data_IF_976525498082
#
_entry.id   IF_976525498082
#
_cell.length_a   1.000
_cell.length_b   1.000
_cell.length_c   1.000
_cell.angle_alpha   90.00
_cell.angle_beta   90.00
_cell.angle_gamma   90.00
#
_symmetry.space_group_name_H-M   'P 1'
#
loop_
_entity.id
_entity.type
_entity.pdbx_description
1 polymer ?
#
# COMPACT_ATOMS: atom_id res chain seq x y z
N UNK A 1 -39.53 30.24 -1.14
CA UNK A 1 -39.41 29.94 -2.00
C UNK A 1 -37.38 29.44 -2.27
N UNK A 2 -37.77 28.09 -2.03
CA UNK A 2 -36.37 27.85 -1.66
C UNK A 2 -35.78 27.11 -3.27
N UNK A 3 -34.48 27.69 -3.29
CA UNK A 3 -34.08 27.35 -5.23
C UNK A 3 -33.28 26.16 -4.63
N UNK A 4 -33.90 25.37 -5.85
CA UNK A 4 -33.30 23.93 -6.04
C UNK A 4 -31.85 23.95 -6.62
N UNK A 5 -30.59 23.74 -5.82
CA UNK A 5 -29.71 23.71 -6.52
C UNK A 5 -29.27 22.59 -7.21
N UNK A 6 -29.00 23.25 -8.08
CA UNK A 6 -28.38 22.26 -9.90
C UNK A 6 -27.70 20.81 -9.70
N UNK A 7 -28.39 19.54 -9.19
CA UNK A 7 -27.18 18.49 -9.43
C UNK A 7 -27.21 17.88 -10.80
N UNK A 8 -27.39 18.67 -12.02
CA UNK A 8 -26.32 18.23 -12.75
C UNK A 8 -25.40 18.35 -13.73
N UNK A 9 -24.62 19.19 -12.97
CA UNK A 9 -22.99 19.41 -13.09
C UNK A 9 -22.10 17.90 -12.56
N UNK A 10 -22.90 17.59 -11.49
CA UNK A 10 -21.79 16.60 -10.55
C UNK A 10 -21.66 14.91 -11.82
N UNK A 11 -22.55 14.87 -12.65
CA UNK A 11 -23.18 13.81 -13.68
C UNK A 11 -21.92 13.46 -14.61
N UNK A 12 -21.65 14.50 -15.03
CA UNK A 12 -20.77 14.45 -16.55
C UNK A 12 -19.16 14.55 -16.27
N UNK A 13 -18.94 15.32 -15.26
CA UNK A 13 -17.40 15.14 -14.61
C UNK A 13 -17.56 13.75 -14.13
N UNK A 14 -18.46 13.48 -13.61
CA UNK A 14 -17.78 11.67 -13.23
C UNK A 14 -17.66 10.84 -14.46
N UNK A 15 -18.46 11.08 -15.34
CA UNK A 15 -18.06 10.22 -16.64
C UNK A 15 -16.95 10.39 -17.48
N UNK A 16 -16.73 11.85 -17.54
CA UNK A 16 -15.56 12.06 -18.21
C UNK A 16 -13.96 11.33 -17.55
N UNK A 17 -13.99 11.12 -16.24
CA UNK A 17 -12.59 11.39 -15.95
C UNK A 17 -12.54 9.60 -15.64
N UNK A 18 -13.54 8.91 -15.72
CA UNK A 18 -13.60 7.26 -16.11
C UNK A 18 -13.22 6.55 -17.37
N UNK A 19 -13.91 7.47 -18.75
CA UNK A 19 -13.94 7.55 -19.71
C UNK A 19 -12.12 7.89 -19.63
N UNK A 20 -11.25 8.86 -19.68
CA UNK A 20 -10.33 9.24 -19.69
C UNK A 20 -8.98 7.93 -18.58
N UNK A 21 -9.86 7.48 -17.77
CA UNK A 21 -8.82 6.76 -16.94
C UNK A 21 -8.66 5.02 -17.62
N UNK A 22 -9.86 4.35 -18.63
CA UNK A 22 -10.29 3.66 -19.21
C UNK A 22 -9.38 3.65 -20.50
N UNK A 23 -9.42 4.88 -21.69
CA UNK A 23 -8.47 4.86 -22.04
C UNK A 23 -7.25 4.86 -21.85
N UNK A 24 -6.97 5.92 -20.69
CA UNK A 24 -5.45 5.15 -20.79
C UNK A 24 -4.80 3.89 -20.43
N UNK A 25 -5.63 3.56 -19.24
CA UNK A 25 -5.42 1.73 -19.42
C UNK A 25 -5.71 0.77 -20.66
N UNK A 26 -6.45 1.00 -21.56
CA UNK A 26 -6.69 0.69 -22.43
C UNK A 26 -5.38 0.70 -23.36
N UNK A 27 -4.80 1.71 -23.29
CA UNK A 27 -3.87 1.99 -24.42
C UNK A 27 -1.91 1.44 -23.68
N UNK A 28 -1.96 1.32 -22.16
CA UNK A 28 -1.16 0.49 -21.40
C UNK A 28 -0.82 -0.52 -22.15
N UNK A 29 -2.29 -1.51 -21.57
CA UNK A 29 -2.32 -2.51 -22.13
C UNK A 29 -2.52 -3.15 -23.64
N UNK A 30 -2.65 -2.61 -24.38
CA UNK A 30 -2.60 -2.38 -25.45
C UNK A 30 -0.80 -2.48 -25.89
N UNK A 31 0.09 -1.71 -25.45
CA UNK A 31 1.16 -1.55 -25.82
C UNK A 31 2.31 -2.76 -24.99
N UNK A 32 1.59 -3.23 -24.51
CA UNK A 32 2.16 -4.68 -23.97
C UNK A 32 1.46 -5.82 -24.85
N UNK A 33 0.70 -6.09 -25.15
CA UNK A 33 -0.42 -7.00 -25.89
C UNK A 33 0.37 -7.25 -27.53
N UNK A 34 1.09 -5.82 -27.74
CA UNK A 34 1.42 -5.86 -29.17
C UNK A 34 2.68 -6.35 -29.07
N UNK A 35 3.42 -6.49 -28.08
CA UNK A 35 4.79 -7.09 -27.76
C UNK A 35 5.49 -8.36 -27.92
N UNK A 36 6.05 -8.63 -28.74
CA UNK A 36 6.77 -10.49 -29.24
C UNK A 36 7.10 -10.93 -27.89
N UNK A 37 7.64 -10.48 -26.80
CA UNK A 37 8.09 -10.73 -25.78
C UNK A 37 7.28 -10.70 -24.90
N UNK A 38 6.15 -10.48 -25.06
CA UNK A 38 4.70 -10.38 -24.07
C UNK A 38 4.40 -11.66 -24.07
N UNK A 39 3.90 -13.00 -23.65
CA UNK A 39 2.78 -14.10 -24.14
C UNK A 39 1.73 -14.17 -23.68
N UNK A 40 1.12 -12.98 -22.27
CA UNK A 40 -0.04 -12.97 -21.88
C UNK A 40 -0.29 -11.39 -21.03
N UNK A 41 -1.42 -11.19 -21.03
CA UNK A 41 -1.68 -9.36 -20.34
C UNK A 41 -2.95 -9.97 -19.28
N UNK A 42 -2.75 -9.98 -18.07
CA UNK A 42 -4.21 -9.39 -17.19
C UNK A 42 -4.67 -7.97 -16.54
N UNK A 43 -5.20 -7.47 -16.48
CA UNK A 43 -5.35 -6.46 -15.37
C UNK A 43 -6.02 -6.79 -14.18
N UNK A 44 -5.50 -6.06 -13.48
CA UNK A 44 -5.51 -6.37 -11.70
C UNK A 44 -6.02 -5.06 -11.47
N UNK A 45 -6.13 -5.21 -9.90
CA UNK A 45 -6.50 -3.99 -9.14
C UNK A 45 -8.15 -3.10 -8.88
N UNK A 46 -8.07 -2.40 -8.76
CA UNK A 46 -9.56 -1.52 -8.83
C UNK A 46 -10.28 -1.33 -9.61
N UNK A 47 -9.06 -1.51 -11.27
CA UNK A 47 -9.86 -1.27 -12.41
C UNK A 47 -10.71 -2.26 -12.85
N UNK A 48 -9.83 -3.76 -12.61
CA UNK A 48 -10.41 -4.73 -12.79
C UNK A 48 -11.88 -5.39 -12.42
N UNK A 49 -11.84 -4.82 -10.98
CA UNK A 49 -12.82 -5.23 -10.36
C UNK A 49 -14.36 -4.18 -10.19
N UNK A 50 -13.98 -2.85 -11.06
CA UNK A 50 -14.83 -1.94 -11.17
C UNK A 50 -15.35 -0.72 -10.10
N UNK A 51 -13.59 -0.85 -9.11
CA UNK A 51 -13.84 -0.40 -7.75
C UNK A 51 -12.69 1.24 -7.99
N UNK A 52 -12.75 1.39 -9.36
CA UNK A 52 -11.46 2.41 -9.06
C UNK A 52 -12.20 3.52 -8.97
N UNK A 53 -11.40 4.80 -9.61
CA UNK A 53 -11.44 6.44 -8.80
C UNK A 53 -10.57 6.77 -9.45
N UNK A 54 -10.90 8.33 -9.98
CA UNK A 54 -9.89 9.31 -10.19
C UNK A 54 -8.64 9.21 -10.46
N UNK A 55 -7.84 8.77 -9.68
CA UNK A 55 -6.48 8.78 -9.30
C UNK A 55 -6.28 7.34 -8.89
N UNK A 56 -6.89 6.07 -9.77
CA UNK A 56 -6.30 4.79 -9.37
C UNK A 56 -5.56 4.91 -10.81
N UNK A 57 -4.29 3.78 -10.42
CA UNK A 57 -3.25 3.94 -11.37
C UNK A 57 -3.49 2.54 -11.76
N UNK A 58 -3.15 1.82 -12.35
CA UNK A 58 -3.36 0.36 -13.48
C UNK A 58 -2.19 -0.73 -13.17
N UNK A 59 -2.67 -1.69 -12.96
CA UNK A 59 -2.08 -2.23 -12.24
C UNK A 59 -1.99 -3.94 -12.87
N UNK A 60 -1.29 -3.58 -13.72
CA UNK A 60 -1.19 -5.07 -14.53
C UNK A 60 0.03 -6.24 -14.63
N UNK A 61 -0.03 -7.40 -14.91
CA UNK A 61 0.54 -8.62 -15.00
C UNK A 61 0.99 -9.32 -16.65
N UNK A 62 2.08 -9.09 -16.92
CA UNK A 62 2.51 -9.59 -18.16
C UNK A 62 3.13 -10.98 -17.87
N UNK A 63 2.84 -12.06 -18.74
CA UNK A 63 3.47 -13.03 -19.05
C UNK A 63 4.48 -13.27 -19.69
N UNK A 64 5.80 -13.73 -18.97
CA UNK A 64 7.32 -13.91 -20.42
C UNK A 64 7.90 -15.29 -20.13
N UNK A 65 8.58 -15.10 -21.10
CA UNK A 65 9.66 -16.16 -21.05
C UNK A 65 10.71 -16.02 -19.46
N UNK A 66 11.29 -14.44 -19.77
CA UNK A 66 12.18 -14.39 -18.61
C UNK A 66 11.55 -13.15 -18.35
N UNK A 67 12.45 -12.34 -17.13
CA UNK A 67 12.17 -10.84 -16.02
C UNK A 67 12.67 -10.00 -17.46
N UNK A 68 11.72 -8.88 -17.86
CA UNK A 68 12.25 -7.71 -18.67
C UNK A 68 13.15 -6.66 -17.76
N UNK A 69 14.20 -6.44 -17.65
CA UNK A 69 14.92 -5.60 -16.79
C UNK A 69 14.53 -3.80 -17.11
N UNK A 70 14.02 -3.63 -18.39
CA UNK A 70 13.65 -2.75 -19.00
C UNK A 70 12.35 -2.24 -18.01
N UNK A 71 11.52 -2.91 -17.65
CA UNK A 71 10.40 -2.72 -17.06
C UNK A 71 10.65 -3.21 -15.30
N UNK A 72 10.95 -1.99 -14.79
CA UNK A 72 10.48 -1.89 -13.02
C UNK A 72 9.26 -2.38 -12.62
N UNK A 73 8.82 -2.23 -11.23
CA UNK A 73 7.52 -2.51 -10.80
C UNK A 73 6.78 -1.40 -11.10
N UNK A 74 7.17 0.13 -10.88
CA UNK A 74 6.52 0.79 -11.04
C UNK A 74 6.83 1.87 -12.17
N UNK A 75 5.81 2.66 -12.95
CA UNK A 75 5.95 3.69 -14.18
C UNK A 75 4.95 4.32 -14.25
N UNK A 76 5.16 5.58 -14.93
CA UNK A 76 4.79 6.51 -14.93
C UNK A 76 4.49 6.76 -16.62
N UNK A 77 3.08 7.31 -16.94
CA UNK A 77 3.60 7.34 -18.45
C UNK A 77 1.74 8.55 -18.56
N UNK A 78 2.03 9.72 -19.32
CA UNK A 78 1.27 11.04 -19.10
C UNK A 78 0.97 11.31 -17.33
N UNK A 79 1.74 11.12 -16.78
CA UNK A 79 1.63 11.69 -15.21
C UNK A 79 0.82 10.56 -14.46
N UNK A 80 0.50 9.38 -15.35
CA UNK A 80 -0.38 8.66 -14.56
C UNK A 80 0.47 7.15 -13.99
N UNK A 81 -0.06 6.63 -12.99
CA UNK A 81 0.78 5.53 -12.55
C UNK A 81 0.31 3.94 -13.13
N UNK A 82 1.24 3.27 -13.33
CA UNK A 82 0.55 1.89 -13.14
C UNK A 82 1.70 1.00 -12.95
N UNK A 83 1.41 -0.12 -12.42
CA UNK A 83 2.09 -1.62 -11.66
C UNK A 83 2.07 -2.33 -12.11
N UNK A 84 3.21 -3.04 -12.63
CA UNK A 84 4.06 -3.66 -13.43
C UNK A 84 4.29 -5.40 -12.71
N UNK A 85 3.53 -6.77 -12.94
CA UNK A 85 3.98 -7.62 -12.42
C UNK A 85 4.38 -8.32 -13.30
N UNK A 86 5.50 -9.02 -13.44
CA UNK A 86 5.93 -10.25 -14.10
C UNK A 86 6.01 -11.49 -13.67
N UNK A 87 5.16 -12.40 -14.46
CA UNK A 87 5.11 -13.35 -14.62
C UNK A 87 6.12 -14.44 -15.50
N UNK A 88 7.17 -15.44 -15.11
CA UNK A 88 7.75 -15.86 -15.64
C UNK A 88 7.36 -17.51 -15.88
N UNK A 89 6.70 -17.62 -17.05
CA UNK A 89 5.50 -18.42 -17.36
C UNK A 89 6.01 -19.89 -16.66
N UNK A 90 7.22 -20.40 -16.69
CA UNK A 90 7.58 -21.72 -16.27
C UNK A 90 7.58 -21.20 -14.93
N UNK A 91 7.95 -20.52 -14.21
CA UNK A 91 7.87 -19.92 -12.75
C UNK A 91 6.11 -20.66 -12.10
N UNK A 92 5.21 -19.75 -13.42
CA UNK A 92 4.12 -19.47 -13.13
C UNK A 92 2.89 -20.86 -13.32
N UNK A 93 3.64 -21.76 -14.24
CA UNK A 93 3.17 -22.56 -13.89
C UNK A 93 3.51 -24.02 -13.13
N UNK A 94 4.61 -23.42 -12.68
CA UNK A 94 5.03 -24.77 -11.53
C UNK A 94 4.40 -24.30 -10.05
N UNK A 95 3.94 -22.74 -9.79
CA UNK A 95 3.37 -22.56 -9.03
C UNK A 95 1.78 -22.63 -8.86
N UNK A 96 1.29 -22.87 -9.97
CA UNK A 96 -0.02 -22.98 -10.53
C UNK A 96 -0.55 -24.90 -9.88
N UNK A 97 0.46 -25.55 -10.77
CA UNK A 97 0.53 -26.90 -10.22
C UNK A 97 0.47 -27.32 -8.64
N UNK A 98 1.62 -26.69 -8.50
CA UNK A 98 1.53 -26.61 -6.87
C UNK A 98 0.55 -26.51 -5.91
N UNK A 99 -0.51 -25.09 -6.14
CA UNK A 99 -1.17 -24.77 -5.90
C UNK A 99 -2.44 -25.63 -5.63
N UNK A 100 -2.44 -27.08 -6.78
CA UNK A 100 -3.60 -27.86 -6.39
C UNK A 100 -3.49 -28.59 -5.37
N UNK A 101 -2.30 -28.78 -4.95
CA UNK A 101 -2.51 -29.80 -3.72
C UNK A 101 -1.81 -29.58 -2.69
N UNK A 102 -1.36 -27.75 -2.60
CA UNK A 102 -1.03 -26.81 -1.21
C UNK A 102 -1.75 -25.83 -2.00
N UNK A 103 -2.75 -25.85 -1.00
CA UNK A 103 -3.34 -24.10 -0.55
C UNK A 103 -1.98 -22.95 -0.55
N UNK A 104 -1.27 -23.33 0.78
CA UNK A 104 -0.27 -22.37 0.56
C UNK A 104 0.59 -21.61 -0.04
N UNK A 105 0.81 -22.55 -1.70
CA UNK A 105 1.00 -21.67 -2.45
C UNK A 105 1.08 -20.78 -2.78
N UNK A 106 -0.29 -19.88 -2.60
CA UNK A 106 -0.92 -18.75 -3.03
C UNK A 106 -0.71 -17.76 -2.16
N UNK A 107 0.22 -17.72 -1.09
CA UNK A 107 0.74 -16.57 -0.10
C UNK A 107 1.25 -15.72 -0.69
N UNK A 108 2.44 -15.90 -1.51
CA UNK A 108 3.09 -15.01 -2.25
C UNK A 108 2.52 -13.66 -3.34
N UNK A 109 1.44 -14.83 -4.11
CA UNK A 109 1.08 -13.93 -5.19
C UNK A 109 0.43 -13.02 -4.78
N UNK A 110 0.62 -11.98 -6.09
CA UNK A 110 0.07 -10.38 -5.65
C UNK A 110 -1.52 -10.53 -5.58
N UNK A 111 -1.94 -9.62 -4.16
CA UNK A 111 -3.08 -9.15 -4.25
C UNK A 111 -3.90 -8.79 -4.85
N UNK A 112 -3.01 -8.06 -5.84
CA UNK A 112 -3.72 -6.92 -7.09
C UNK A 112 -4.25 -7.72 -8.02
N UNK A 113 -4.11 -8.72 -8.03
CA UNK A 113 -4.25 -9.89 -9.54
C UNK A 113 -5.32 -10.73 -8.46
N UNK A 114 -5.94 -10.19 -7.54
CA UNK A 114 -7.04 -11.43 -7.51
C UNK A 114 -8.25 -10.92 -8.22
N UNK A 115 -9.17 -11.68 -8.32
CA UNK A 115 -10.31 -11.14 -9.60
C UNK A 115 -9.54 -10.24 -10.78
N UNK A 116 -8.51 -10.76 -11.36
CA UNK A 116 -7.83 -9.89 -12.47
C UNK A 116 -8.81 -10.03 -13.59
N UNK A 117 -8.78 -9.21 -14.84
CA UNK A 117 -9.60 -9.97 -15.99
C UNK A 117 -8.29 -9.83 -16.88
N UNK A 118 -8.28 -10.99 -17.66
CA UNK A 118 -7.71 -11.72 -18.71
C UNK A 118 -7.92 -10.80 -19.84
N UNK A 119 -6.83 -9.76 -20.30
CA UNK A 119 -6.77 -9.36 -21.88
C UNK A 119 -6.41 -10.05 -23.01
N UNK A 120 -5.07 -10.74 -22.73
CA UNK A 120 -5.09 -11.47 -23.58
C UNK A 120 -4.05 -12.67 -23.11
N UNK A 121 -4.09 -13.92 -23.44
CA UNK A 121 -3.73 -15.29 -23.00
C UNK A 121 -3.73 -16.32 -23.68
N UNK A 122 -2.87 -16.31 -24.80
CA UNK A 122 -2.98 -17.56 -26.07
C UNK A 122 -2.50 -19.27 -25.21
N UNK A 123 -1.75 -18.88 -23.99
CA UNK A 123 -1.60 -20.03 -23.84
C UNK A 123 -2.85 -20.61 -22.32
N UNK A 124 -3.60 -19.91 -22.08
CA UNK A 124 -4.51 -20.07 -20.97
C UNK A 124 -3.85 -20.21 -19.55
N UNK A 125 -2.46 -20.05 -19.48
CA UNK A 125 -1.91 -19.89 -17.86
C UNK A 125 -2.17 -18.53 -17.10
N UNK A 126 -2.73 -17.58 -17.75
CA UNK A 126 -3.14 -16.77 -16.75
C UNK A 126 -4.76 -17.05 -16.59
N UNK A 127 -5.64 -17.51 -17.39
CA UNK A 127 -6.69 -17.62 -16.47
C UNK A 127 -6.68 -18.93 -15.63
N UNK A 128 -5.71 -19.90 -15.58
CA UNK A 128 -5.32 -20.95 -14.84
C UNK A 128 -5.10 -20.06 -13.89
N UNK A 129 -4.19 -19.24 -13.64
CA UNK A 129 -3.86 -18.57 -12.81
C UNK A 129 -4.74 -17.88 -11.79
N UNK A 130 -6.03 -17.44 -12.53
CA UNK A 130 -6.95 -16.82 -11.38
C UNK A 130 -7.84 -17.72 -11.35
N UNK A 131 -8.10 -18.82 -11.83
CA UNK A 131 -8.75 -20.53 -11.56
C UNK A 131 -8.26 -20.84 -10.11
N UNK A 132 -7.12 -20.92 -9.88
CA UNK A 132 -6.54 -21.08 -9.31
C UNK A 132 -5.93 -20.24 -7.84
N UNK A 133 -6.42 -19.13 -8.06
CA UNK A 133 -6.38 -17.74 -7.12
C UNK A 133 -7.23 -17.36 -6.47
N UNK A 134 -8.16 -17.52 -6.79
CA UNK A 134 -9.85 -16.78 -6.61
C UNK A 134 -10.09 -17.62 -5.43
N UNK A 135 -10.36 -19.27 -5.41
CA UNK A 135 -11.07 -19.89 -4.52
C UNK A 135 -10.19 -20.17 -3.23
N UNK A 136 -8.68 -19.90 -3.23
CA UNK A 136 -7.84 -20.43 -2.19
C UNK A 136 -7.53 -19.00 -1.36
N UNK A 137 -7.57 -17.98 -1.92
CA UNK A 137 -7.05 -16.47 -1.20
C UNK A 137 -7.88 -16.56 0.25
N UNK A 138 -8.83 -16.61 -0.06
CA UNK A 138 -9.50 -16.74 1.20
C UNK A 138 -9.82 -18.21 2.15
N UNK A 139 -9.38 -19.18 1.55
CA UNK A 139 -9.61 -20.57 2.35
C UNK A 139 -8.99 -20.35 3.97
N UNK A 140 -9.34 -21.50 4.36
CA UNK A 140 -9.27 -21.26 6.31
C UNK A 140 -7.35 -21.06 6.43
N UNK A 141 -6.54 -22.07 5.87
CA UNK A 141 -5.47 -22.47 5.66
C UNK A 141 -4.50 -21.07 5.28
N UNK A 142 -5.46 -20.56 4.14
CA UNK A 142 -4.48 -19.27 3.40
C UNK A 142 -4.46 -18.47 4.34
N UNK A 143 -5.74 -17.77 4.82
CA UNK A 143 -6.54 -17.08 6.13
C UNK A 143 -5.21 -17.05 7.29
N UNK A 144 -5.11 -18.65 8.00
CA UNK A 144 -4.38 -18.10 9.08
C UNK A 144 -2.83 -18.16 8.51
N UNK A 145 -2.43 -18.44 7.63
CA UNK A 145 -1.01 -18.63 7.24
C UNK A 145 -0.83 -16.87 7.12
N UNK A 146 -1.60 -16.13 6.50
CA UNK A 146 -1.27 -14.98 6.31
C UNK A 146 -1.89 -13.80 7.61
N UNK A 147 -2.56 -14.51 8.95
CA UNK A 147 -2.34 -13.92 9.87
C UNK A 147 -1.30 -13.91 10.57
N UNK A 148 -1.21 -15.45 10.72
CA UNK A 148 0.34 -15.33 11.50
C UNK A 148 1.61 -15.08 10.81
N UNK A 149 1.97 -14.65 9.62
CA UNK A 149 3.09 -13.92 9.00
C UNK A 149 3.02 -12.58 9.17
N UNK A 150 1.72 -12.32 9.36
CA UNK A 150 1.32 -10.28 9.59
C UNK A 150 1.65 -10.21 11.21
N UNK A 151 1.31 -11.29 12.15
CA UNK A 151 1.84 -11.43 13.83
C UNK A 151 3.29 -11.61 13.38
N UNK A 152 3.86 -12.27 12.96
CA UNK A 152 5.01 -12.48 13.07
C UNK A 152 6.13 -11.28 12.53
N UNK A 153 5.38 -10.40 12.03
CA UNK A 153 6.00 -8.93 11.05
C UNK A 153 5.86 -8.08 12.33
N UNK A 154 4.43 -7.87 12.53
CA UNK A 154 4.33 -7.21 14.30
C UNK A 154 5.37 -7.20 15.33
N UNK A 155 5.76 -8.71 15.42
CA UNK A 155 6.43 -9.23 16.81
C UNK A 155 7.74 -8.83 16.42
N UNK A 156 8.37 -8.74 15.37
CA UNK A 156 9.42 -8.37 14.89
C UNK A 156 9.77 -6.98 14.67
N UNK A 157 8.99 -6.21 14.32
CA UNK A 157 9.45 -4.61 14.32
C UNK A 157 8.82 -3.93 15.51
N UNK A 158 7.80 -5.06 16.33
CA UNK A 158 7.44 -4.27 17.67
C UNK A 158 9.63 -4.85 18.74
N UNK A 159 9.54 -5.85 18.60
CA UNK A 159 11.15 -5.99 19.46
C UNK A 159 11.92 -4.50 18.75
N UNK A 160 11.94 -4.55 17.78
CA UNK A 160 12.83 -2.99 16.95
C UNK A 160 12.28 -2.05 17.65
N UNK A 161 11.28 -1.57 17.72
CA UNK A 161 10.87 -0.44 18.70
C UNK A 161 10.98 -0.50 19.66
N UNK A 162 10.96 -1.57 20.50
CA UNK A 162 11.36 -1.25 22.22
C UNK A 162 12.88 -1.53 22.17
N UNK A 163 13.82 -1.80 21.81
CA UNK A 163 15.06 -1.51 21.23
C UNK A 163 15.75 -0.39 21.24
N UNK A 164 14.75 0.37 20.46
CA UNK A 164 14.99 1.29 19.99
C UNK A 164 14.43 2.87 20.95
N UNK A 165 13.55 2.08 22.20
CA UNK A 165 13.25 2.97 22.99
C UNK A 165 14.36 2.83 24.11
N UNK A 166 14.54 1.31 24.53
CA UNK A 166 16.35 1.59 25.55
C UNK A 166 17.30 1.94 25.39
N UNK A 167 17.57 2.27 23.45
CA UNK A 167 18.52 3.02 23.40
C UNK A 167 18.89 4.63 23.18
N UNK A 168 17.45 4.97 23.71
CA UNK A 168 17.17 6.44 23.82
C UNK A 168 16.36 6.54 22.44
N UNK A 169 15.80 6.52 21.91
CA UNK A 169 15.75 6.61 20.41
C UNK A 169 14.22 6.78 19.99
N UNK A 170 13.58 7.80 20.80
CA UNK A 170 12.18 7.37 20.39
C UNK A 170 11.08 7.85 19.60
N UNK A 171 12.34 8.74 18.50
CA UNK A 171 11.70 9.25 17.02
C UNK A 171 11.48 8.05 16.24
N UNK A 172 13.02 7.00 16.18
CA UNK A 172 13.25 5.60 15.43
C UNK A 172 11.72 4.87 15.97
N UNK A 173 11.84 4.51 17.18
CA UNK A 173 10.53 3.70 18.18
C UNK A 173 9.36 3.87 17.42
N UNK A 174 8.98 5.25 17.43
CA UNK A 174 7.35 5.47 16.83
C UNK A 174 7.51 4.95 15.00
N UNK A 175 8.55 5.83 15.01
CA UNK A 175 8.34 5.12 13.23
C UNK A 175 8.75 3.56 13.03
N UNK A 176 9.09 2.99 13.73
CA UNK A 176 9.12 1.17 13.93
C UNK A 176 7.82 0.61 14.87
N UNK A 177 7.00 1.12 15.42
CA UNK A 177 5.73 0.78 15.78
C UNK A 177 4.98 1.23 14.69
N UNK A 178 4.85 2.47 14.04
CA UNK A 178 4.39 2.33 12.69
C UNK A 178 3.96 0.96 11.68
N UNK A 179 5.34 0.59 11.40
CA UNK A 179 5.52 -0.33 10.65
C UNK A 179 4.98 -1.61 11.74
N UNK A 180 5.26 -1.73 12.49
CA UNK A 180 4.73 -3.05 13.66
C UNK A 180 3.15 -2.48 13.25
N UNK A 181 2.58 -1.88 13.92
CA UNK A 181 1.10 -1.49 13.33
C UNK A 181 0.41 -1.71 12.20
N UNK A 182 1.16 -1.56 10.93
CA UNK A 182 0.66 -1.81 9.73
C UNK A 182 0.45 -3.44 9.23
N UNK A 183 1.31 -4.14 9.73
CA UNK A 183 1.35 -5.61 10.21
C UNK A 183 0.24 -6.10 11.00
N UNK A 184 -0.12 -5.05 12.07
CA UNK A 184 -1.25 -5.39 12.66
C UNK A 184 -2.70 -5.26 11.89
N UNK A 185 -2.58 -4.14 11.40
CA UNK A 185 -3.64 -4.03 9.83
C UNK A 185 -3.80 -4.89 9.48
N UNK A 186 -2.86 -5.44 8.74
CA UNK A 186 -2.80 -6.70 7.61
C UNK A 186 -3.26 -8.28 8.48
N UNK A 187 -3.53 -7.77 9.71
CA UNK A 187 -3.24 -9.17 10.61
C UNK A 187 -5.35 -9.57 10.83
N UNK A 188 -5.50 -7.81 10.73
CA UNK A 188 -7.29 -7.49 11.54
C UNK A 188 -7.91 -7.64 9.66
N UNK A 189 -7.52 -7.60 8.74
CA UNK A 189 -7.74 -7.60 7.14
C UNK A 189 -8.14 -8.83 6.90
N UNK A 190 -7.10 -9.50 6.67
CA UNK A 190 -6.82 -11.10 7.11
C UNK A 190 -7.74 -12.25 8.02
N UNK A 191 -7.82 -11.77 9.33
CA UNK A 191 -8.75 -12.58 10.48
C UNK A 191 -10.63 -12.17 9.83
N UNK A 192 -10.37 -11.32 9.35
CA UNK A 192 -11.84 -10.46 8.97
C UNK A 192 -12.17 -11.15 7.37
N UNK A 193 -11.13 -11.71 6.45
CA UNK A 193 -11.76 -12.05 5.38
C UNK A 193 -12.01 -10.80 4.89
N UNK A 194 -10.99 -9.56 4.86
CA UNK A 194 -11.05 -8.42 4.24
C UNK A 194 -10.36 -8.39 3.14
N UNK A 195 -9.99 -8.28 1.97
CA UNK A 195 -8.87 -8.10 0.79
C UNK A 195 -8.48 -6.76 1.10
N UNK A 196 -6.92 -6.79 1.40
CA UNK A 196 -6.25 -5.73 2.22
C UNK A 196 -6.25 -4.50 0.89
N UNK A 197 -6.45 -2.81 0.59
CA UNK A 197 -6.16 -2.47 -0.40
C UNK A 197 -5.29 -1.51 0.27
N UNK A 198 -4.52 -0.57 -1.15
CA UNK A 198 -3.32 0.45 -1.02
C UNK A 198 -3.31 1.03 0.11
N UNK A 199 -2.09 1.05 1.39
CA UNK A 199 -2.09 1.82 2.42
C UNK A 199 -2.56 3.78 2.38
N UNK A 200 -3.04 4.08 0.84
CA UNK A 200 -3.72 5.02 0.91
C UNK A 200 -5.27 4.96 1.43
N UNK A 201 -6.12 4.00 0.88
CA UNK A 201 -7.30 3.59 1.81
C UNK A 201 -7.38 3.10 2.97
N UNK A 202 -6.23 3.37 3.44
CA UNK A 202 -5.96 2.35 5.28
C UNK A 202 -7.29 2.78 5.81
N UNK A 203 -7.03 4.56 6.06
CA UNK A 203 -7.60 5.43 7.43
C UNK A 203 -9.17 4.87 7.02
N UNK A 204 -9.69 5.20 5.66
CA UNK A 204 -11.13 5.02 5.45
C UNK A 204 -11.75 3.48 5.37
N UNK A 205 -11.07 2.72 4.90
CA UNK A 205 -11.37 0.64 5.46
C UNK A 205 -11.27 0.53 6.50
N UNK A 206 -10.46 0.86 7.72
CA UNK A 206 -10.85 0.59 9.14
C UNK A 206 -11.60 1.03 9.71
N UNK A 207 -11.53 2.70 9.47
CA UNK A 207 -13.01 2.76 9.77
C UNK A 207 -14.53 2.59 9.67
N UNK A 208 -14.85 2.22 8.25
CA UNK A 208 -15.60 1.59 7.75
C UNK A 208 -15.66 -0.14 8.55
N UNK A 209 -14.87 -0.97 8.79
CA UNK A 209 -14.73 -2.24 8.96
C UNK A 209 -14.72 -2.36 10.64
N UNK A 210 -14.14 -1.26 11.01
CA UNK A 210 -13.84 -1.13 12.57
C UNK A 210 -15.62 -0.77 13.15
N UNK A 211 -16.50 -0.06 12.75
CA UNK A 211 -17.23 0.40 12.73
C UNK A 211 -18.76 -1.08 12.54
N UNK A 212 -18.13 -1.08 11.62
CA UNK A 212 -18.85 -2.57 11.23
C UNK A 212 -18.97 -4.23 11.74
N UNK A 213 -17.75 -4.41 12.40
CA UNK A 213 -17.48 -5.09 13.73
C UNK A 213 -17.07 -5.11 14.80
N UNK A 214 -18.07 -3.75 15.18
CA UNK A 214 -18.01 -3.21 16.97
C UNK A 214 -15.91 -2.90 17.64
N UNK A 215 -15.23 -2.15 16.76
CA UNK A 215 -14.33 -2.78 17.02
C UNK A 215 -13.34 -1.68 17.05
N UNK A 216 -14.19 -0.21 17.17
CA UNK A 216 -13.67 1.24 17.09
C UNK A 216 -12.77 1.45 18.23
N UNK A 217 -12.08 0.88 18.64
CA UNK A 217 -10.87 0.60 19.84
C UNK A 217 -9.83 0.83 19.04
N UNK A 218 -9.65 -0.41 18.00
CA UNK A 218 -8.95 -0.41 17.37
C UNK A 218 -8.54 0.91 16.11
N UNK A 219 -9.70 1.39 15.86
CA UNK A 219 -9.41 2.17 14.94
C UNK A 219 -9.08 3.56 15.65
N UNK A 220 -9.29 3.73 17.33
CA UNK A 220 -8.96 4.57 17.97
C UNK A 220 -7.53 4.40 18.06
N UNK A 221 -6.48 3.48 18.15
CA UNK A 221 -5.53 3.08 18.27
C UNK A 221 -4.71 3.52 17.20
N UNK A 222 -5.35 3.34 15.94
CA UNK A 222 -4.66 3.52 14.19
C UNK A 222 -4.24 4.99 14.52
N UNK A 223 -5.59 6.03 14.76
CA UNK A 223 -5.41 7.18 14.87
C UNK A 223 -4.25 8.10 16.12
N UNK A 224 -4.19 7.11 17.10
CA UNK A 224 -2.72 7.36 18.22
C UNK A 224 -1.16 7.23 17.35
N UNK A 225 -1.39 6.03 17.03
CA UNK A 225 -0.01 5.66 16.44
C UNK A 225 0.21 6.54 15.12
N UNK A 226 -0.37 6.73 14.62
CA UNK A 226 -0.35 7.80 13.13
C UNK A 226 -0.18 9.15 13.38
N UNK A 227 -1.24 9.56 14.38
CA UNK A 227 -0.92 11.00 14.80
C UNK A 227 -1.61 12.16 13.78
N UNK A 228 -2.59 11.81 13.20
CA UNK A 228 -3.26 12.66 12.48
C UNK A 228 -3.80 14.09 13.12
N UNK A 229 -2.64 14.85 13.32
CA UNK A 229 -2.60 15.78 13.85
C UNK A 229 -2.55 17.36 12.84
N UNK A 230 -2.45 17.09 11.58
CA UNK A 230 -1.93 17.71 10.42
C UNK A 230 -3.69 18.31 9.94
N UNK A 231 -3.87 19.57 9.68
CA UNK A 231 -5.04 19.76 8.57
C UNK A 231 -4.28 19.74 7.26
N UNK A 232 -5.73 19.40 6.19
CA UNK A 232 -5.48 19.70 4.96
C UNK A 232 -4.48 20.48 4.53
N UNK A 233 -4.62 21.29 4.49
CA UNK A 233 -3.81 23.04 4.35
C UNK A 233 -2.07 22.72 4.91
N UNK A 234 -2.16 22.48 6.37
CA UNK A 234 -0.83 22.12 6.49
C UNK A 234 -0.26 20.88 5.95
N UNK A 235 -0.58 20.01 5.50
CA UNK A 235 -0.14 18.49 5.05
C UNK A 235 0.82 19.26 4.00
N UNK A 236 -0.50 19.69 2.97
CA UNK A 236 0.20 20.53 1.76
C UNK A 236 1.68 21.28 1.51
N UNK A 237 1.32 21.95 2.76
CA UNK A 237 2.59 23.32 2.73
C UNK A 237 3.67 22.72 2.81
N UNK A 238 3.94 21.38 3.88
CA UNK A 238 4.83 20.76 4.48
C UNK A 238 5.35 19.86 3.11
N UNK A 239 4.67 18.89 2.85
CA UNK A 239 4.93 18.14 1.64
C UNK A 239 5.22 18.80 0.32
N UNK A 240 5.49 20.34 0.51
CA UNK A 240 5.88 21.37 -0.79
C UNK A 240 7.09 21.66 -0.50
N UNK A 241 7.16 22.08 1.13
CA UNK A 241 8.65 22.63 1.59
C UNK A 241 9.36 21.08 1.46
N UNK A 242 9.18 20.13 1.65
CA UNK A 242 10.34 18.68 2.13
C UNK A 242 10.19 17.67 0.86
N UNK A 243 9.80 18.57 -0.40
CA UNK A 243 9.30 17.71 -1.45
C UNK A 243 10.54 16.95 -2.12
N UNK A 244 11.36 18.07 -1.86
CA UNK A 244 12.64 16.52 -2.88
C UNK A 244 13.13 16.03 -2.01
N UNK A 245 13.45 16.33 -0.34
CA UNK A 245 13.76 14.74 0.45
C UNK A 245 12.52 13.92 0.88
N UNK A 246 11.50 14.16 0.65
CA UNK A 246 10.75 12.38 0.20
C UNK A 246 10.95 12.05 -1.12
N UNK A 247 11.22 12.70 -2.39
CA UNK A 247 11.34 11.92 -3.37
C UNK A 247 12.49 11.39 -3.28
N UNK A 248 13.54 11.67 -3.19
CA UNK A 248 14.87 11.18 -2.69
C UNK A 248 14.95 10.11 -1.93
N UNK A 249 13.66 10.10 -0.94
CA UNK A 249 13.91 9.08 -0.06
C UNK A 249 13.01 7.57 -0.64
N UNK A 250 11.81 7.86 -1.24
CA UNK A 250 10.87 6.97 -2.01
C UNK A 250 11.54 6.82 -2.91
N UNK A 251 12.92 7.37 -3.82
CA UNK A 251 13.47 6.51 -4.71
C UNK A 251 14.38 5.35 -4.88
N UNK A 252 13.97 4.88 -3.06
CA UNK A 252 14.66 3.75 -2.89
C UNK A 252 13.60 2.40 -3.46
N UNK A 253 12.42 2.75 -3.69
CA UNK A 253 11.50 1.56 -4.66
C UNK A 253 12.23 1.76 -5.76
N UNK A 254 12.47 2.20 -6.70
CA UNK A 254 13.20 2.49 -7.92
C UNK A 254 13.18 4.08 -8.70
N UNK A 255 13.21 4.08 -9.50
CA UNK A 255 13.47 5.63 -10.10
C UNK A 255 11.99 6.63 -10.53
N UNK A 256 11.06 5.80 -10.62
CA UNK A 256 9.40 6.13 -11.15
C UNK A 256 8.80 5.81 -9.61
N UNK A 257 9.39 5.85 -8.76
CA UNK A 257 8.66 5.89 -7.29
C UNK A 257 7.92 6.89 -6.94
N UNK A 258 8.91 8.05 -7.12
CA UNK A 258 8.58 9.33 -6.08
C UNK A 258 7.09 9.98 -7.19
N UNK A 259 7.43 9.63 -8.42
CA UNK A 259 6.31 10.50 -9.67
C UNK A 259 5.04 9.39 -9.16
N UNK A 260 5.19 8.15 -9.48
CA UNK A 260 4.01 7.32 -8.72
C UNK A 260 3.49 7.74 -7.73
N UNK A 261 3.90 7.77 -6.36
CA UNK A 261 3.26 8.27 -5.30
C UNK A 261 3.34 9.35 -5.52
N UNK A 262 3.22 10.03 -6.14
CA UNK A 262 2.56 12.15 -6.44
C UNK A 262 1.50 11.72 -6.61
N UNK A 263 1.23 10.91 -7.95
CA UNK A 263 0.10 11.04 -8.71
C UNK A 263 -0.80 10.56 -8.04
N UNK A 264 -0.71 9.56 -7.27
CA UNK A 264 -2.18 9.16 -6.25
C UNK A 264 -2.36 10.23 -5.05
N UNK A 265 -1.07 10.55 -4.57
CA UNK A 265 -0.99 11.47 -3.04
C UNK A 265 -2.03 13.02 -3.88
N UNK A 266 -1.26 13.47 -4.85
CA UNK A 266 -2.29 15.15 -5.03
C UNK A 266 -3.44 14.43 -5.20
N UNK A 267 -3.98 13.28 -5.93
CA UNK A 267 -5.18 13.28 -6.23
C UNK A 267 -6.03 13.13 -4.77
N UNK A 268 -5.41 12.10 -3.67
CA UNK A 268 -5.98 11.95 -2.57
C UNK A 268 -6.37 13.54 -1.59
N UNK A 269 -5.00 14.44 -1.89
CA UNK A 269 -5.42 15.86 -1.09
C UNK A 269 -6.55 16.93 -1.81
N UNK A 270 -6.49 16.43 -3.48
CA UNK A 270 -7.92 17.23 -4.23
C UNK A 270 -9.61 16.59 -3.56
N UNK A 271 -9.67 15.26 -2.99
CA UNK A 271 -10.59 14.64 -2.24
C UNK A 271 -10.69 14.99 -0.95
N UNK A 272 -9.75 15.23 -0.31
CA UNK A 272 -9.85 15.43 0.96
C UNK A 272 -9.24 14.34 1.90
N UNK A 273 -9.03 13.67 1.07
CA UNK A 273 -8.16 12.10 2.35
C UNK A 273 -6.91 12.65 3.04
N UNK A 274 -6.56 13.47 3.26
CA UNK A 274 -5.37 13.78 4.42
C UNK A 274 -4.83 12.70 4.79
N UNK A 275 -5.91 12.17 5.71
CA UNK A 275 -5.44 10.79 6.52
C UNK A 275 -4.99 9.47 6.19
N UNK A 276 -5.48 9.37 4.81
CA UNK A 276 -5.02 8.26 3.78
C UNK A 276 -3.47 8.68 3.13
N UNK A 277 -3.24 9.92 2.57
CA UNK A 277 -1.73 10.58 2.38
C UNK A 277 -0.55 10.49 3.86
N UNK A 278 -1.39 10.75 4.90
CA UNK A 278 -0.45 10.71 6.19
C UNK A 278 0.04 9.55 6.55
N UNK A 279 -1.25 8.81 6.43
CA UNK A 279 -1.01 7.13 6.26
C UNK A 279 0.34 6.31 5.29
N UNK A 280 0.22 6.77 4.48
CA UNK A 280 1.22 6.38 3.60
C UNK A 280 2.89 7.01 3.63
N UNK A 281 2.96 8.56 3.77
CA UNK A 281 4.21 9.04 3.87
C UNK A 281 4.86 8.51 5.72
N UNK A 282 3.47 8.98 6.32
CA UNK A 282 4.36 8.35 7.61
C UNK A 282 4.52 6.87 8.42
N UNK A 283 4.50 6.07 7.14
CA UNK A 283 4.30 4.72 6.70
C UNK A 283 6.55 4.61 6.24
N UNK A 284 5.78 4.75 5.00
CA UNK A 284 7.28 4.41 3.50
C UNK A 284 8.21 5.52 3.89
N UNK A 285 8.08 6.83 3.91
CA UNK A 285 9.10 7.70 4.57
C UNK A 285 10.33 6.94 5.63
N UNK A 286 9.86 7.19 6.40
CA UNK A 286 11.00 6.46 7.76
C UNK A 286 11.60 5.32 6.79
N UNK A 287 10.34 3.91 7.19
CA UNK A 287 10.97 3.03 6.68
C UNK A 287 12.04 3.07 5.63
N UNK A 288 11.75 3.60 4.30
CA UNK A 288 12.89 4.23 3.18
C UNK A 288 14.45 4.44 4.04
N UNK A 289 13.84 5.54 4.30
CA UNK A 289 15.32 5.90 5.58
C UNK A 289 16.15 5.09 6.00
N UNK A 290 15.34 3.98 6.79
CA UNK A 290 15.91 2.91 7.95
C UNK A 290 17.04 1.48 6.69
N UNK A 291 15.80 1.70 5.73
CA UNK A 291 16.29 0.44 4.63
C UNK A 291 17.23 0.59 3.85
N UNK A 292 17.04 2.12 3.01
CA UNK A 292 18.13 2.74 1.81
C UNK A 292 19.06 3.56 1.89
N UNK A 293 18.76 4.63 3.36
CA UNK A 293 19.82 5.54 3.28
C UNK A 293 20.77 4.75 4.26
N UNK A 294 20.72 3.57 5.33
CA UNK A 294 21.45 3.14 5.74
C UNK A 294 22.81 2.64 4.97
N UNK A 295 23.68 3.44 4.58
CA UNK A 295 25.14 3.27 4.11
C UNK A 295 25.72 3.04 5.25
N UNK A 296 26.94 2.35 5.61
CA UNK A 296 27.79 2.16 6.13
C UNK A 296 27.61 1.61 7.91
N UNK A 297 26.48 1.10 7.88
CA UNK A 297 26.20 0.91 9.22
C UNK A 297 26.12 2.00 10.01
N UNK A 298 25.87 2.90 9.82
CA UNK A 298 25.74 4.28 10.95
C UNK A 298 24.93 5.15 10.35
N UNK A 299 23.09 5.35 10.66
CA UNK A 299 22.68 6.38 10.21
C UNK A 299 22.49 6.96 11.44
N UNK A 300 22.54 8.03 11.73
CA UNK A 300 22.28 8.70 12.61
C UNK A 300 21.21 9.79 12.56
N UNK A 301 19.69 8.59 13.12
CA UNK A 301 18.55 9.56 12.86
C UNK A 301 17.91 10.93 13.48
N UNK A 302 18.83 10.36 14.64
CA UNK A 302 18.61 12.27 15.42
C UNK A 302 18.87 13.01 14.61
N UNK A 303 20.12 12.81 14.71
CA UNK A 303 20.97 14.60 13.96
C UNK A 303 20.09 14.69 12.69
N UNK A 304 19.48 13.84 11.90
CA UNK A 304 19.26 13.69 10.40
C UNK A 304 17.51 14.47 11.00
N UNK A 305 16.82 13.79 11.75
CA UNK A 305 15.68 14.29 12.02
C UNK A 305 15.61 15.73 12.96
N UNK A 306 16.80 16.14 13.05
CA UNK A 306 16.81 17.64 13.83
C UNK A 306 17.00 18.78 12.47
N UNK A 307 18.10 18.25 11.46
CA UNK A 307 17.52 18.96 10.88
C UNK A 307 17.02 18.71 9.54
N UNK A 308 15.83 17.98 9.53
CA UNK A 308 14.88 18.03 8.24
C UNK A 308 13.34 18.68 9.28
N UNK A 309 13.36 19.34 9.68
CA UNK A 309 11.94 19.45 10.74
C UNK A 309 11.06 19.78 9.93
N UNK A 310 10.81 20.16 8.70
CA UNK A 310 9.55 19.84 8.02
C UNK A 310 9.14 18.37 7.32
N UNK A 311 9.63 17.96 7.19
CA UNK A 311 10.20 16.16 6.78
C UNK A 311 9.31 15.83 8.49
N UNK A 312 10.24 16.07 9.30
CA UNK A 312 9.71 15.67 10.54
C UNK A 312 8.06 16.06 11.26
N UNK A 313 7.94 16.91 10.91
CA UNK A 313 6.78 17.66 11.35
C UNK A 313 5.80 16.93 10.35
N UNK A 314 5.92 17.14 8.89
CA UNK A 314 4.78 15.79 7.81
C UNK A 314 4.99 14.77 8.16
N UNK A 315 5.73 13.61 8.84
CA UNK A 315 5.89 12.42 8.31
C UNK A 315 5.24 12.24 10.13
N UNK A 316 5.07 13.35 11.14
CA UNK A 316 4.71 13.24 12.66
C UNK A 316 5.78 12.43 13.41
N UNK A 317 7.11 12.85 13.15
CA UNK A 317 8.10 12.47 14.03
C UNK A 317 8.44 13.84 15.04
N UNK A 318 8.10 14.78 14.86
CA UNK A 318 8.56 16.18 15.35
C UNK A 318 8.27 16.80 16.89
N UNK A 319 7.75 15.45 17.89
CA UNK A 319 8.14 15.62 19.20
C UNK A 319 8.58 14.05 19.78
N UNK A 320 9.88 14.22 19.99
CA UNK A 320 10.46 12.47 20.61
C UNK A 320 8.92 12.48 21.85
N UNK A 321 8.48 11.41 21.87
CA UNK A 321 8.18 11.71 23.38
C UNK A 321 7.98 9.30 24.11
N UNK A 322 9.16 9.20 24.42
CA UNK A 322 9.39 8.22 25.02
C UNK A 322 8.86 7.28 25.78
N UNK A 323 7.74 8.45 26.65
CA UNK A 323 6.83 7.22 27.41
C UNK A 323 5.67 6.93 26.53
N UNK A 324 5.04 7.95 25.84
CA UNK A 324 3.87 8.10 24.82
C UNK A 324 3.64 6.64 24.03
N UNK A 325 5.36 6.83 23.36
CA UNK A 325 5.76 5.57 22.19
C UNK A 325 5.57 4.49 23.08
N UNK A 326 6.03 4.33 24.07
CA UNK A 326 6.04 3.11 25.40
C UNK A 326 4.31 2.84 25.23
N UNK A 327 3.40 3.45 25.78
CA UNK A 327 2.29 3.20 26.15
C UNK A 327 1.91 2.92 24.82
N UNK A 328 2.17 3.79 23.63
CA UNK A 328 1.58 3.02 22.10
C UNK A 328 2.09 1.71 21.78
N UNK A 329 2.94 0.90 22.31
CA UNK A 329 3.29 0.39 21.87
C UNK A 329 2.95 -1.39 23.03
N UNK A 330 2.87 -0.64 24.22
CA UNK A 330 2.02 -1.75 25.03
C UNK A 330 0.43 -1.80 24.11
N UNK A 331 -0.29 -0.78 24.05
CA UNK A 331 -1.38 -0.52 23.78
C UNK A 331 -1.32 -1.96 22.71
N UNK A 332 -0.85 -1.32 21.70
CA UNK A 332 -0.50 -2.70 20.54
C UNK A 332 -0.59 -4.08 20.34
N UNK A 333 0.32 -4.15 21.44
CA UNK A 333 0.53 -5.30 21.93
C UNK A 333 -0.61 -6.57 22.56
N UNK A 334 -1.84 -5.60 23.20
CA UNK A 334 -2.96 -6.22 23.86
C UNK A 334 -3.77 -6.67 22.45
N UNK A 335 -3.97 -5.19 21.09
CA UNK A 335 -4.52 -6.19 20.06
C UNK A 335 -3.81 -7.10 19.50
N UNK A 336 -2.56 -7.51 19.32
CA UNK A 336 -1.50 -8.27 18.86
C UNK A 336 -2.01 -9.99 19.64
N UNK A 337 -2.10 -9.21 20.99
CA UNK A 337 -2.87 -10.52 21.52
C UNK A 337 -4.21 -11.11 21.16
N UNK A 338 -5.10 -10.13 21.04
CA UNK A 338 -6.42 -10.83 20.76
C UNK A 338 -6.84 -11.08 19.48
N UNK A 339 -5.78 -10.43 17.95
CA UNK A 339 -5.99 -11.19 16.94
C UNK A 339 -5.15 -12.45 16.95
N UNK A 340 -4.35 -12.79 17.60
CA UNK A 340 -3.95 -14.10 17.64
C UNK A 340 -4.40 -15.22 18.16
N UNK A 341 -5.30 -14.90 18.82
CA UNK A 341 -6.40 -15.46 20.09
C UNK A 341 -7.02 -16.32 18.87
#
# INVERSE_FOLDING_TARGET
>A
MAKSEDKSGNSETQVHWRTELHRFADEVLRSFTEREDVRGVALGGSLARGLEWKYSDVELAILVDRRLDEFGHFAVREGRGFEIFQFIEAELREQIDRAQTDPLAVLDWPIQMYQCRIIADPSGLLRRFKEAFAPQLFSAEVVSAKVARSLEGFDREAATAQADLAASKPLTALAQLRAAFNHLILAFYWRHEILPRSQNRTEAMLRMHCKRLGEMDFYALFHEVYGFDLTAAQARRLLASCRAEVNEIVSGFGPAAADFFYHAVDGEFRWGQTKGILTVYRLYVPWCLRLFKKQDGVFDDAAWWEEHRDLCRFVGLNQPDAARTAELLAHTQEFRARLGA
#
